data_IF_163059990584
#
_entry.id   IF_163059990584
#
_cell.length_a   1.000
_cell.length_b   1.000
_cell.length_c   1.000
_cell.angle_alpha   90.00
_cell.angle_beta   90.00
_cell.angle_gamma   90.00
#
_symmetry.space_group_name_H-M   'P 1'
#
loop_
_entity.id
_entity.type
_entity.pdbx_description
1 polymer ?
#
# COMPACT_ATOMS: atom_id res chain seq x y z
N UNK A 1 -9.70 4.11 22.99
CA UNK A 1 -8.56 3.92 23.83
C UNK A 1 -7.36 4.31 23.58
N UNK A 2 -6.65 4.92 22.22
CA UNK A 2 -5.33 5.13 22.06
C UNK A 2 -4.94 7.28 22.68
N UNK A 3 -6.49 7.38 22.26
CA UNK A 3 -6.62 9.05 22.75
C UNK A 3 -6.28 8.83 24.33
N UNK A 4 -6.99 7.79 24.81
CA UNK A 4 -6.57 7.66 26.54
C UNK A 4 -5.86 7.21 26.91
N UNK A 5 -5.42 6.29 26.35
CA UNK A 5 -3.62 6.07 27.03
C UNK A 5 -2.27 7.09 26.68
N UNK A 6 -2.55 7.95 25.71
CA UNK A 6 -1.60 9.22 25.83
C UNK A 6 -0.91 9.46 24.57
N UNK A 7 0.03 10.49 24.75
CA UNK A 7 0.73 10.71 22.94
C UNK A 7 1.09 9.53 22.38
N UNK A 8 1.69 8.64 23.06
CA UNK A 8 2.48 7.68 22.45
C UNK A 8 2.10 6.76 21.68
N UNK A 9 0.42 6.33 22.28
CA UNK A 9 -0.33 5.38 21.78
C UNK A 9 -0.75 5.60 20.29
N UNK A 10 -0.47 4.35 19.60
CA UNK A 10 -0.65 4.85 18.23
C UNK A 10 -1.85 3.61 17.70
N UNK A 11 -1.87 3.60 16.40
CA UNK A 11 -2.78 2.52 16.15
C UNK A 11 -1.78 2.19 14.83
N UNK A 12 -1.60 0.71 14.58
CA UNK A 12 -1.46 0.22 12.95
C UNK A 12 -2.70 -0.46 12.51
N UNK A 13 -2.84 0.04 11.37
CA UNK A 13 -3.64 -0.40 10.46
C UNK A 13 -3.59 -1.60 9.29
N UNK A 14 -4.07 -3.16 9.55
CA UNK A 14 -3.66 -4.16 9.03
C UNK A 14 -4.70 -4.05 8.23
N UNK A 15 -4.78 -3.95 6.63
CA UNK A 15 -5.28 -3.72 5.44
C UNK A 15 -6.26 -5.28 5.12
N UNK A 16 -5.77 -6.12 6.03
CA UNK A 16 -6.15 -7.74 5.87
C UNK A 16 -7.46 -7.99 7.15
N UNK A 17 -7.15 -7.34 8.21
CA UNK A 17 -7.87 -7.61 9.41
C UNK A 17 -9.01 -7.45 9.79
N UNK A 18 -10.12 -6.76 9.04
CA UNK A 18 -10.61 -5.66 8.91
C UNK A 18 -12.47 -6.99 8.12
N UNK A 19 -13.28 -6.50 8.78
CA UNK A 19 -14.40 -7.65 8.30
C UNK A 19 -14.73 -7.17 6.83
N UNK A 20 -15.47 -8.26 6.18
CA UNK A 20 -15.71 -7.67 4.76
C UNK A 20 -17.11 -6.50 4.50
N UNK A 21 -16.29 -5.60 3.87
CA UNK A 21 -17.05 -4.38 3.88
C UNK A 21 -17.00 -3.17 4.87
N UNK A 22 -16.24 -3.65 5.48
CA UNK A 22 -15.27 -2.20 6.37
C UNK A 22 -14.55 -1.08 5.75
N UNK A 23 -14.97 -0.28 5.88
CA UNK A 23 -14.47 1.18 5.24
C UNK A 23 -13.29 1.58 5.89
N UNK A 24 -12.09 1.40 5.27
CA UNK A 24 -10.57 1.52 5.82
C UNK A 24 -10.58 2.31 6.01
N UNK A 25 -10.47 3.18 4.43
CA UNK A 25 -10.23 4.68 4.21
C UNK A 25 -10.94 5.32 5.49
N UNK A 26 -12.09 5.19 5.84
CA UNK A 26 -12.70 6.33 7.06
C UNK A 26 -12.19 6.08 8.03
N UNK A 27 -11.57 4.84 8.54
CA UNK A 27 -10.56 4.60 9.49
C UNK A 27 -9.62 5.12 9.56
N UNK A 28 -8.75 4.94 7.86
CA UNK A 28 -7.47 5.93 8.26
C UNK A 28 -7.77 7.48 8.55
N UNK A 29 -8.40 7.79 7.82
CA UNK A 29 -9.04 9.64 7.82
C UNK A 29 -9.21 9.76 9.01
N UNK A 30 -10.12 9.17 9.88
CA UNK A 30 -10.36 9.70 11.55
C UNK A 30 -8.82 8.92 12.28
N UNK A 31 -7.91 8.39 12.04
CA UNK A 31 -6.83 7.80 12.75
C UNK A 31 -5.64 9.31 12.56
N UNK A 32 -5.78 9.84 11.50
CA UNK A 32 -4.54 11.08 10.67
C UNK A 32 -5.07 12.05 11.23
N UNK A 33 -6.82 12.21 11.29
CA UNK A 33 -7.55 13.30 11.91
C UNK A 33 -7.16 13.68 13.51
N UNK A 34 -7.13 12.30 14.19
CA UNK A 34 -7.17 12.15 15.56
C UNK A 34 -5.33 12.36 16.24
N UNK A 35 -4.34 12.43 15.46
CA UNK A 35 -3.16 12.50 15.14
C UNK A 35 -2.13 10.69 15.82
N UNK A 36 -3.20 9.80 15.66
CA UNK A 36 -3.26 8.46 15.84
C UNK A 36 -3.00 7.29 15.08
N UNK A 37 -2.78 7.56 13.72
CA UNK A 37 -2.12 6.76 12.89
C UNK A 37 -0.66 6.70 12.93
N UNK A 38 -0.49 5.47 13.08
CA UNK A 38 1.30 5.04 13.70
C UNK A 38 2.02 4.71 12.44
N UNK A 39 0.97 3.49 11.85
CA UNK A 39 1.32 2.59 10.48
C UNK A 39 0.29 1.93 9.78
N UNK A 40 0.65 1.07 9.07
CA UNK A 40 0.14 0.27 8.32
C UNK A 40 0.73 -1.17 8.35
N UNK A 41 -0.15 -2.07 8.36
CA UNK A 41 0.39 -3.79 7.99
C UNK A 41 -0.26 -3.71 6.49
N UNK A 42 0.08 -4.03 5.70
CA UNK A 42 -0.17 -3.56 4.04
C UNK A 42 -0.33 -5.35 3.80
N UNK A 43 -1.17 -5.97 3.56
CA UNK A 43 -1.83 -7.31 2.85
C UNK A 43 -2.99 -6.85 1.64
N UNK A 44 -3.64 -8.24 1.24
CA UNK A 44 -5.19 -8.12 0.65
C UNK A 44 -5.50 -8.71 1.32
N UNK A 45 -7.11 -9.30 1.33
CA UNK A 45 -7.95 -10.03 1.42
C UNK A 45 -8.61 -10.52 0.58
N UNK A 46 -9.70 -11.55 0.43
CA UNK A 46 -10.70 -11.70 -0.76
C UNK A 46 -11.94 -11.89 0.84
N UNK A 47 -11.96 -12.73 1.67
CA UNK A 47 -13.39 -13.32 2.36
C UNK A 47 -12.87 -13.08 3.91
N UNK A 48 -11.53 -13.39 4.19
CA UNK A 48 -10.80 -13.83 5.42
C UNK A 48 -9.09 -12.92 5.56
N UNK A 49 -8.37 -13.35 6.97
CA UNK A 49 -7.32 -13.54 6.98
C UNK A 49 -6.49 -14.45 5.78
N UNK A 50 -6.19 -13.50 4.24
CA UNK A 50 -6.00 -14.37 3.44
C UNK A 50 -4.42 -13.53 2.99
N UNK A 51 -3.66 -12.95 3.88
CA UNK A 51 -2.26 -11.93 3.89
C UNK A 51 -1.84 -12.12 2.00
N UNK A 52 -2.82 -11.75 1.62
CA UNK A 52 -2.02 -11.75 -0.12
C UNK A 52 -1.28 -10.73 -0.71
N UNK A 53 -0.65 -10.64 -1.59
CA UNK A 53 0.10 -9.34 -2.04
C UNK A 53 -0.93 -8.30 -2.41
N UNK A 54 -0.18 -7.02 -1.63
CA UNK A 54 -0.86 -5.80 -1.35
C UNK A 54 -1.90 -5.09 -2.76
N UNK A 55 -2.74 -4.85 -2.59
CA UNK A 55 -2.92 -3.96 -4.38
C UNK A 55 -3.83 -5.52 -5.02
N UNK A 56 -3.25 -6.45 -4.66
CA UNK A 56 -3.68 -7.86 -5.44
C UNK A 56 -5.78 -8.03 -5.86
N UNK A 57 -6.32 -7.64 -4.58
CA UNK A 57 -7.98 -8.12 -4.22
C UNK A 57 -8.30 -7.18 -4.86
N UNK A 58 -8.58 -5.90 -4.25
CA UNK A 58 -9.03 -4.72 -4.16
C UNK A 58 -7.94 -3.33 -4.31
N UNK A 59 -7.15 -3.23 -5.69
CA UNK A 59 -6.32 -1.66 -6.22
C UNK A 59 -7.14 -0.86 -5.99
N UNK A 60 -8.00 -0.38 -6.39
CA UNK A 60 -8.83 0.40 -6.24
C UNK A 60 -9.43 0.67 -4.73
N UNK A 61 -9.64 0.05 -3.79
CA UNK A 61 -9.40 0.20 -2.50
C UNK A 61 -7.89 0.86 -1.57
N UNK A 62 -7.24 0.02 -2.49
CA UNK A 62 -5.50 0.37 -1.82
C UNK A 62 -5.27 1.93 -2.77
N UNK A 63 -5.97 2.41 -3.38
CA UNK A 63 -5.86 3.72 -4.20
C UNK A 63 -6.33 4.77 -3.11
N UNK A 64 -7.72 4.49 -2.90
CA UNK A 64 -8.85 5.53 -2.04
C UNK A 64 -7.82 5.51 -0.15
N UNK A 65 -7.44 4.59 -0.01
CA UNK A 65 -6.48 4.33 1.13
C UNK A 65 -5.20 5.46 1.30
N UNK A 66 -4.81 5.44 -0.12
CA UNK A 66 -3.56 6.22 -0.07
C UNK A 66 -4.01 7.63 -0.59
N UNK A 67 -5.14 8.05 -0.73
CA UNK A 67 -5.56 9.34 -0.96
C UNK A 67 -5.79 10.06 0.74
N UNK A 68 -6.60 9.24 1.06
CA UNK A 68 -6.79 9.25 2.49
C UNK A 68 -5.54 10.05 3.25
N UNK A 69 -4.31 8.85 3.17
CA UNK A 69 -3.06 9.05 3.62
C UNK A 69 -2.31 10.59 3.09
N UNK A 70 -2.46 10.65 1.68
CA UNK A 70 -1.80 11.93 1.38
C UNK A 70 -2.69 13.18 1.61
N UNK A 71 -4.07 12.96 1.81
CA UNK A 71 -5.02 14.07 1.89
C UNK A 71 -4.92 14.83 4.04
N UNK A 72 -4.89 13.55 4.44
CA UNK A 72 -4.39 13.95 6.11
C UNK A 72 -2.74 13.73 5.94
N UNK A 73 -2.02 14.48 5.31
CA UNK A 73 -0.32 14.66 5.42
C UNK A 73 0.70 13.50 5.63
N UNK A 74 -0.34 12.29 6.08
CA UNK A 74 0.23 11.03 6.31
C UNK A 74 1.41 10.57 5.75
N UNK A 75 2.02 11.30 4.50
CA UNK A 75 3.24 11.00 3.81
C UNK A 75 4.21 11.68 4.27
N UNK A 76 4.00 12.71 4.73
CA UNK A 76 5.07 13.95 5.26
C UNK A 76 5.92 12.99 6.24
N UNK A 77 7.11 12.89 6.53
CA UNK A 77 8.06 12.23 7.25
C UNK A 77 7.97 12.42 8.62
N UNK A 78 8.23 13.81 8.62
CA UNK A 78 7.50 14.52 9.64
C UNK A 78 6.60 14.11 11.00
N UNK A 79 5.07 13.20 10.11
CA UNK A 79 3.98 12.60 10.73
C UNK A 79 4.64 11.49 11.72
N UNK A 80 5.62 10.67 11.16
CA UNK A 80 6.11 9.57 11.23
C UNK A 80 4.90 8.07 11.16
N UNK A 81 4.45 8.07 10.09
CA UNK A 81 3.59 7.01 9.71
C UNK A 81 4.43 5.87 9.49
N UNK A 82 4.31 4.75 9.66
CA UNK A 82 5.05 3.84 9.38
C UNK A 82 4.34 3.06 8.33
N UNK A 83 5.05 2.37 6.96
CA UNK A 83 4.65 2.01 6.05
C UNK A 83 5.28 0.43 5.78
N UNK A 84 4.38 -0.71 5.98
CA UNK A 84 4.97 -2.13 6.34
C UNK A 84 4.34 -2.86 5.35
N UNK A 85 4.91 -4.04 5.06
CA UNK A 85 4.05 -5.00 4.86
C UNK A 85 4.20 -6.44 5.55
N UNK A 86 2.84 -6.86 5.31
CA UNK A 86 2.45 -7.94 5.96
C UNK A 86 1.79 -9.17 4.97
N UNK A 87 2.70 -9.59 4.28
CA UNK A 87 2.06 -10.31 3.14
C UNK A 87 2.87 -11.79 3.63
N UNK A 88 1.91 -13.05 4.09
CA UNK A 88 2.37 -14.07 4.35
C UNK A 88 1.84 -15.24 3.86
N UNK A 89 1.62 -15.35 2.19
CA UNK A 89 1.20 -16.69 1.35
C UNK A 89 2.26 -17.45 1.25
N UNK A 90 2.02 -18.97 1.21
CA UNK A 90 2.89 -19.98 0.58
C UNK A 90 2.79 -20.45 -0.46
N UNK A 91 2.17 -19.71 -1.69
CA UNK A 91 1.99 -19.93 -3.10
C UNK A 91 2.99 -19.20 -4.00
N UNK A 92 3.22 -18.13 -3.39
CA UNK A 92 4.21 -16.70 -4.51
C UNK A 92 5.50 -17.31 -3.86
N UNK A 93 6.51 -17.04 -4.60
CA UNK A 93 8.11 -16.68 -3.82
C UNK A 93 8.02 -15.19 -2.87
N UNK A 94 8.21 -15.44 -2.27
CA UNK A 94 8.40 -14.72 -1.19
C UNK A 94 9.13 -13.53 -1.51
N UNK A 95 10.60 -13.02 -2.04
CA UNK A 95 10.76 -12.08 -2.47
C UNK A 95 10.40 -10.77 -3.67
N UNK A 96 9.96 -12.04 -4.77
CA UNK A 96 9.31 -11.51 -5.53
C UNK A 96 7.98 -10.59 -5.45
N UNK A 97 7.03 -11.86 -4.45
CA UNK A 97 5.88 -11.20 -4.05
C UNK A 97 5.94 -10.05 -3.02
N UNK A 98 7.07 -9.66 -2.36
CA UNK A 98 7.19 -8.24 -1.28
C UNK A 98 7.97 -7.37 -2.33
N UNK A 99 8.69 -7.62 -3.54
CA UNK A 99 9.10 -6.80 -4.64
C UNK A 99 7.66 -5.75 -5.23
N UNK A 100 6.85 -7.20 -5.72
CA UNK A 100 5.44 -6.25 -6.53
C UNK A 100 4.60 -5.79 -5.29
N UNK A 101 4.30 -5.64 -4.28
CA UNK A 101 3.45 -5.46 -2.99
C UNK A 101 4.06 -4.32 -2.61
N UNK A 102 5.34 -3.54 -2.63
CA UNK A 102 6.15 -2.52 -2.75
C UNK A 102 5.56 -1.61 -4.07
N UNK A 103 5.66 -1.78 -5.12
CA UNK A 103 5.62 -1.23 -6.49
C UNK A 103 4.51 -1.45 -6.59
N UNK A 104 3.33 -2.05 -6.15
CA UNK A 104 1.80 -1.95 -5.78
C UNK A 104 1.43 -0.49 -5.08
N UNK A 105 1.94 -0.63 -3.74
CA UNK A 105 2.07 0.60 -3.13
C UNK A 105 2.20 1.86 -3.56
N UNK A 106 3.59 1.71 -4.20
CA UNK A 106 4.80 3.29 -4.87
C UNK A 106 3.59 3.60 -5.98
N UNK A 107 2.44 2.61 -6.82
CA UNK A 107 1.45 3.07 -8.32
C UNK A 107 0.34 3.50 -7.27
N UNK A 108 -0.21 2.82 -6.16
CA UNK A 108 -1.44 3.24 -6.00
C UNK A 108 -0.87 4.88 -5.20
N UNK A 109 0.08 5.06 -4.28
CA UNK A 109 0.47 6.24 -3.38
C UNK A 109 0.81 7.40 -4.83
N UNK A 110 1.46 7.49 -5.82
CA UNK A 110 1.51 7.83 -7.42
C UNK A 110 0.10 7.86 -7.98
N UNK A 111 -0.57 7.50 -8.12
CA UNK A 111 -2.14 7.79 -8.26
C UNK A 111 -2.93 8.77 -7.20
N UNK A 112 -2.42 8.21 -6.30
CA UNK A 112 -3.11 9.36 -4.90
C UNK A 112 -2.80 10.99 -5.18
N UNK A 113 -1.76 11.05 -5.59
CA UNK A 113 -1.01 12.47 -5.60
C UNK A 113 -1.12 12.91 -7.18
N UNK A 114 -1.76 12.35 -8.26
CA UNK A 114 -2.35 13.37 -9.05
C UNK A 114 -3.66 13.57 -9.13
N UNK A 115 -4.46 13.39 -7.89
CA UNK A 115 -5.24 14.08 -7.79
C UNK A 115 -5.70 15.25 -7.23
N UNK A 116 -6.46 16.80 -8.06
CA UNK A 116 -6.64 18.07 -7.68
C UNK A 116 -7.36 17.47 -6.56
N UNK A 117 -6.97 18.19 -5.26
CA UNK A 117 -7.46 17.91 -4.07
C UNK A 117 -8.86 18.92 -4.17
N UNK A 118 -8.41 20.53 -4.33
CA UNK A 118 -9.50 22.01 -4.56
C UNK A 118 -10.49 21.40 -5.56
N UNK A 119 -9.83 20.56 -6.81
CA UNK A 119 -10.97 20.54 -7.82
C UNK A 119 -12.31 19.86 -6.86
N UNK A 120 -11.58 18.53 -6.89
CA UNK A 120 -12.28 17.27 -6.16
C UNK A 120 -13.19 17.80 -5.20
N UNK A 121 -12.70 19.02 -3.89
CA UNK A 121 -13.28 19.61 -3.05
C UNK A 121 -14.18 20.64 -3.50
N UNK A 122 -14.44 21.28 -4.60
CA UNK A 122 -14.92 22.16 -4.93
C UNK A 122 -16.59 21.33 -5.88
N UNK A 123 -16.26 20.29 -6.50
CA UNK A 123 -16.94 19.30 -6.62
C UNK A 123 -17.75 18.82 -5.53
N UNK A 124 -17.22 17.73 -4.58
CA UNK A 124 -17.86 17.70 -3.83
C UNK A 124 -19.10 18.70 -2.60
N UNK A 125 -18.20 20.13 -2.73
CA UNK A 125 -18.89 20.88 -1.68
C UNK A 125 -20.38 21.22 -2.80
N UNK A 126 -20.58 21.28 -4.21
CA UNK A 126 -20.77 22.03 -5.04
C UNK A 126 -22.70 20.84 -5.37
N UNK A 127 -22.35 19.60 -4.84
CA UNK A 127 -23.11 18.55 -4.96
C UNK A 127 -22.88 17.51 -6.54
N UNK A 128 -21.94 17.67 -7.15
CA UNK A 128 -21.56 17.11 -8.68
C UNK A 128 -20.81 16.08 -8.48
N UNK A 129 -21.59 15.09 -8.18
CA UNK A 129 -21.56 13.64 -7.76
C UNK A 129 -20.39 13.19 -8.95
N UNK A 130 -21.01 13.49 -10.27
CA UNK A 130 -19.85 12.94 -11.21
C UNK A 130 -19.15 13.80 -11.67
N UNK A 131 -18.32 14.87 -11.53
CA UNK A 131 -17.35 15.10 -11.68
C UNK A 131 -16.24 15.27 -10.68
N UNK A 132 -16.90 14.74 -9.43
CA UNK A 132 -15.92 14.74 -8.75
C UNK A 132 -15.66 12.60 -8.41
N UNK A 133 -16.06 12.26 -8.74
CA UNK A 133 -15.95 10.70 -9.52
C UNK A 133 -15.21 10.39 -11.08
N UNK A 134 -15.46 11.81 -11.44
CA UNK A 134 -14.16 11.59 -12.75
C UNK A 134 -12.54 12.46 -12.48
N UNK A 135 -12.32 13.09 -11.73
CA UNK A 135 -11.45 13.33 -10.68
C UNK A 135 -10.45 12.19 -10.15
N UNK A 136 -11.52 11.52 -9.27
CA UNK A 136 -10.79 10.03 -8.83
C UNK A 136 -10.61 9.56 -10.07
N UNK A 137 -11.36 8.97 -11.18
CA UNK A 137 -11.16 7.79 -11.48
C UNK A 137 -10.46 8.24 -12.87
N UNK A 138 -9.86 9.32 -12.90
CA UNK A 138 -8.85 10.01 -13.80
C UNK A 138 -7.74 9.45 -13.42
N UNK A 139 -7.39 10.23 -12.24
CA UNK A 139 -6.37 9.81 -11.28
C UNK A 139 -6.00 8.19 -11.29
N UNK A 140 -6.91 7.53 -11.37
CA UNK A 140 -7.19 6.03 -10.76
C UNK A 140 -6.44 5.19 -11.92
N UNK A 141 -6.85 5.80 -13.32
CA UNK A 141 -6.96 5.47 -14.76
C UNK A 141 -5.37 5.73 -14.95
N UNK A 142 -4.70 6.49 -14.64
CA UNK A 142 -3.83 7.27 -15.24
C UNK A 142 -2.12 5.82 -15.45
N UNK A 143 -1.83 6.04 -15.95
CA UNK A 143 -0.68 4.73 -16.11
C UNK A 143 0.75 5.73 -15.17
N UNK A 144 0.76 5.49 -14.26
CA UNK A 144 1.94 6.14 -13.34
C UNK A 144 3.36 5.66 -13.75
N UNK A 145 3.29 4.02 -14.39
CA UNK A 145 4.76 3.02 -14.11
C UNK A 145 5.47 3.81 -14.95
N UNK A 146 5.63 4.42 -16.04
CA UNK A 146 6.97 5.12 -16.64
C UNK A 146 7.29 6.39 -15.63
N UNK A 147 6.65 6.68 -14.85
CA UNK A 147 7.00 7.71 -14.15
C UNK A 147 7.42 7.24 -12.91
N UNK A 148 7.40 6.00 -12.42
CA UNK A 148 7.72 5.57 -10.93
C UNK A 148 9.40 4.37 -11.88
N UNK A 149 9.89 4.39 -13.25
CA UNK A 149 10.58 3.91 -13.86
C UNK A 149 11.22 4.92 -13.68
N UNK A 150 11.53 5.80 -14.57
CA UNK A 150 12.48 6.98 -14.44
C UNK A 150 12.69 7.99 -13.40
N UNK A 151 11.70 7.52 -12.13
CA UNK A 151 12.14 7.74 -10.96
C UNK A 151 12.85 6.79 -10.08
N UNK A 152 12.63 5.68 -10.62
CA UNK A 152 13.56 4.50 -9.53
C UNK A 152 14.84 5.35 -9.87
N UNK A 153 15.47 5.36 -11.84
CA UNK A 153 16.47 5.73 -12.42
C UNK A 153 17.74 6.74 -12.06
N UNK A 154 16.54 7.81 -11.57
CA UNK A 154 17.29 9.07 -11.19
C UNK A 154 17.63 8.85 -9.52
N UNK A 155 16.97 8.04 -9.00
CA UNK A 155 17.59 6.98 -7.76
C UNK A 155 19.07 6.45 -7.52
N UNK A 156 19.75 6.00 -8.74
CA UNK A 156 20.29 5.11 -8.88
C UNK A 156 19.68 3.58 -8.86
N UNK A 157 18.57 3.54 -8.79
CA UNK A 157 17.69 1.94 -8.87
C UNK A 157 17.24 1.60 -10.00
N UNK A 158 16.89 -0.05 -10.21
CA UNK A 158 16.51 -0.15 -11.60
C UNK A 158 14.92 0.06 -12.34
N UNK A 159 15.23 0.84 -13.39
CA UNK A 159 13.49 0.66 -14.13
C UNK A 159 12.33 -0.21 -13.87
N UNK A 160 12.59 -1.07 -13.43
CA UNK A 160 12.33 -2.56 -13.38
C UNK A 160 12.43 -3.53 -12.14
N UNK A 161 12.45 -3.45 -11.15
CA UNK A 161 12.80 -3.86 -10.24
C UNK A 161 12.44 -5.22 -10.00
N UNK A 162 11.22 -5.87 -10.83
CA UNK A 162 11.03 -7.56 -11.06
C UNK A 162 12.05 -8.21 -11.55
N UNK A 163 12.66 -7.59 -13.34
CA UNK A 163 13.46 -7.88 -13.55
C UNK A 163 14.94 -7.76 -13.32
N UNK A 164 15.04 -6.89 -12.56
CA UNK A 164 16.77 -6.72 -11.89
C UNK A 164 16.39 -8.05 -10.75
N UNK A 165 15.85 -7.82 -9.97
CA UNK A 165 15.55 -9.73 -9.13
C UNK A 165 15.80 -10.69 -9.84
N UNK A 166 14.76 -10.87 -10.98
CA UNK A 166 15.30 -11.92 -11.87
C UNK A 166 16.77 -12.02 -12.46
N UNK A 167 17.38 -10.82 -12.92
CA UNK A 167 18.33 -11.29 -13.43
C UNK A 167 19.37 -11.41 -12.08
N UNK A 168 19.77 -10.62 -11.04
CA UNK A 168 20.33 -10.97 -9.96
C UNK A 168 20.68 -12.14 -9.70
N UNK A 169 20.04 -13.57 -10.20
CA UNK A 169 20.51 -15.02 -9.79
C UNK A 169 20.45 -15.23 -8.16
N UNK A 170 19.92 -14.46 -7.56
CA UNK A 170 19.52 -14.53 -5.90
C UNK A 170 18.93 -15.95 -5.58
N UNK A 171 17.80 -15.97 -6.55
CA UNK A 171 17.18 -17.13 -5.95
C UNK A 171 17.69 -18.69 -6.20
N UNK A 172 18.32 -18.47 -7.38
CA UNK A 172 18.87 -19.78 -7.73
C UNK A 172 20.32 -20.24 -6.65
N UNK A 173 20.89 -18.73 -6.12
CA UNK A 173 22.23 -18.82 -4.78
C UNK A 173 21.75 -19.41 -3.71
N UNK A 174 20.40 -18.21 -3.11
CA UNK A 174 19.57 -18.49 -1.79
C UNK A 174 19.09 -20.26 -2.22
N UNK A 175 19.19 -20.93 -3.08
CA UNK A 175 17.94 -21.99 -3.12
C UNK A 175 19.67 -23.18 -2.38
N UNK A 176 20.73 -22.48 -3.73
CA UNK A 176 21.68 -23.79 -3.56
C UNK A 176 22.75 -23.68 -2.36
N UNK A 177 22.30 -22.43 -1.11
CA UNK A 177 22.94 -22.36 0.00
C UNK A 177 22.29 -23.02 0.87
N UNK A 178 21.07 -23.26 0.50
CA UNK A 178 19.52 -23.85 2.14
C UNK A 178 19.95 -25.35 1.57
N UNK A 179 19.69 -26.19 0.68
CA UNK A 179 19.92 -27.26 0.23
C UNK A 179 20.26 -27.94 1.38
N UNK A 180 19.91 -28.29 2.51
CA UNK A 180 20.21 -29.25 3.60
C UNK A 180 19.14 -28.33 5.17
N UNK A 181 19.37 -27.70 5.32
CA UNK A 181 18.05 -26.83 5.59
C UNK A 181 16.38 -26.97 5.15
N UNK A 182 16.10 -28.20 6.18
CA UNK A 182 14.54 -28.49 5.68
C UNK A 182 13.89 -27.04 6.78
N UNK A 183 13.35 -26.08 5.85
CA UNK A 183 12.89 -24.84 6.20
C UNK A 183 11.41 -26.17 6.94
N UNK A 184 11.43 -25.57 8.38
CA UNK A 184 10.58 -25.96 9.37
C UNK A 184 9.17 -24.99 8.83
N UNK A 185 8.31 -25.78 8.21
CA UNK A 185 7.11 -25.32 7.41
C UNK A 185 6.00 -24.68 8.59
N UNK A 186 5.61 -23.74 8.71
CA UNK A 186 4.51 -23.96 9.68
C UNK A 186 3.35 -24.04 9.22
N UNK A 187 3.11 -25.13 9.42
CA UNK A 187 1.80 -25.90 9.20
C UNK A 187 1.65 -26.90 7.61
N UNK A 188 1.76 -28.03 8.22
CA UNK A 188 0.81 -29.29 7.07
C UNK A 188 -0.18 -29.28 7.67
#
# INVERSE_FOLDING_TARGET
>A
HCLQLGPKAQVVVDTGHHAPGTNIEFIVALLLRAGKLGGFDFNSRFYADDDLMVGAADPFQLFRIMWEVRRGGGLDASVGVAFMLDQCHNIEPKIPGQIRSVMNVQEATAKAMLIDANELAAMQAAGDVLGANAVLMDAYNTDVRPLLAELREQMGLDRNPMAAYAASGYAEKISAERIGGQAAGWGA
#
